data_IF_294363783892
#
_entry.id   IF_294363783892
#
_cell.length_a   1.000
_cell.length_b   1.000
_cell.length_c   1.000
_cell.angle_alpha   90.00
_cell.angle_beta   90.00
_cell.angle_gamma   90.00
#
_symmetry.space_group_name_H-M   'P 1'
#
loop_
_entity.id
_entity.type
_entity.pdbx_description
1 polymer ?
#
# COMPACT_ATOMS: atom_id res chain seq x y z
N UNK A 1 -0.60 10.03 -84.04
CA UNK A 1 -0.86 8.40 -83.66
C UNK A 1 -0.68 9.24 -82.11
N UNK A 2 -2.16 8.85 -81.07
CA UNK A 2 -2.36 8.96 -79.96
C UNK A 2 -1.75 8.43 -78.77
N UNK A 3 -0.86 9.28 -77.77
CA UNK A 3 -0.59 8.21 -76.74
C UNK A 3 -1.13 7.55 -76.16
N UNK A 4 -2.04 7.55 -76.33
CA UNK A 4 -2.90 6.09 -75.17
C UNK A 4 -3.49 4.99 -76.69
N UNK A 5 -3.31 4.95 -77.80
CA UNK A 5 -3.08 4.09 -78.75
C UNK A 5 -1.74 3.40 -78.58
N UNK A 6 -0.87 3.48 -78.11
CA UNK A 6 0.45 3.15 -77.98
C UNK A 6 0.80 2.49 -76.43
N UNK A 7 -0.09 3.12 -75.48
CA UNK A 7 -0.04 2.83 -74.52
C UNK A 7 -0.34 1.30 -74.55
N UNK A 8 -2.29 1.32 -74.82
CA UNK A 8 -2.99 0.34 -75.31
C UNK A 8 -2.86 -0.85 -75.99
N UNK A 9 -1.87 -0.83 -77.23
CA UNK A 9 -0.80 -1.88 -78.01
C UNK A 9 0.35 -2.51 -77.18
N UNK A 10 0.68 -1.02 -76.60
CA UNK A 10 2.09 -1.57 -75.14
C UNK A 10 1.53 -3.30 -74.26
N UNK A 11 0.61 -2.69 -73.73
CA UNK A 11 -0.34 -3.01 -72.41
C UNK A 11 -0.91 -5.08 -73.00
N UNK A 12 -1.77 -4.78 -74.49
CA UNK A 12 -1.72 -5.99 -75.07
C UNK A 12 -0.68 -6.42 -75.48
N UNK A 13 0.78 -6.49 -76.24
CA UNK A 13 1.44 -6.87 -76.10
C UNK A 13 2.68 -7.58 -75.57
N UNK A 14 2.60 -7.00 -74.26
CA UNK A 14 3.10 -7.71 -73.01
C UNK A 14 1.74 -8.20 -72.17
N UNK A 15 0.84 -8.97 -72.31
CA UNK A 15 -0.19 -8.94 -71.78
C UNK A 15 -0.02 -10.02 -70.10
N UNK A 16 1.22 -10.93 -70.55
CA UNK A 16 1.49 -11.89 -69.67
C UNK A 16 2.43 -10.97 -68.58
N UNK A 17 2.90 -10.39 -68.84
CA UNK A 17 3.62 -9.41 -68.09
C UNK A 17 3.23 -8.46 -66.62
N UNK A 18 1.91 -7.91 -67.65
CA UNK A 18 1.24 -6.79 -66.67
C UNK A 18 0.50 -8.09 -66.02
N UNK A 19 -0.27 -9.02 -66.46
CA UNK A 19 -1.12 -9.63 -65.55
C UNK A 19 0.09 -10.58 -64.54
N UNK A 20 1.19 -10.36 -64.83
CA UNK A 20 1.91 -10.93 -63.29
C UNK A 20 1.83 -9.95 -62.13
N UNK A 21 2.43 -8.46 -62.68
CA UNK A 21 2.33 -7.35 -62.21
C UNK A 21 0.74 -6.89 -61.31
N UNK A 22 -0.01 -6.66 -62.11
CA UNK A 22 -1.65 -6.98 -61.24
C UNK A 22 -2.21 -7.91 -60.72
N UNK A 23 -1.30 -9.20 -60.80
CA UNK A 23 -1.81 -10.49 -59.46
C UNK A 23 -0.75 -10.39 -58.79
N UNK A 24 0.64 -9.91 -58.80
CA UNK A 24 1.29 -9.52 -57.64
C UNK A 24 0.36 -8.46 -56.40
N UNK A 25 -0.43 -7.16 -57.71
CA UNK A 25 -0.20 -5.99 -56.68
C UNK A 25 -1.53 -6.63 -55.96
N UNK A 26 -2.46 -7.25 -56.40
CA UNK A 26 -3.37 -7.76 -55.81
C UNK A 26 -3.47 -8.33 -54.45
N UNK A 27 -2.37 -9.61 -54.69
CA UNK A 27 -2.09 -10.53 -53.61
C UNK A 27 -1.20 -9.29 -52.03
N UNK A 28 -0.64 -8.15 -52.75
CA UNK A 28 -0.02 -7.44 -51.67
C UNK A 28 -1.53 -6.60 -51.27
N UNK A 29 -2.41 -5.82 -51.77
CA UNK A 29 -3.09 -5.33 -51.31
C UNK A 29 -4.18 -6.46 -50.51
N UNK A 30 -4.28 -7.43 -50.79
CA UNK A 30 -5.37 -7.97 -50.13
C UNK A 30 -4.76 -9.02 -49.23
N UNK A 31 -3.38 -9.16 -48.95
CA UNK A 31 -2.47 -9.26 -47.53
C UNK A 31 -3.03 -8.09 -46.67
N UNK A 32 -2.41 -6.53 -47.22
CA UNK A 32 -2.77 -5.45 -46.29
C UNK A 32 -4.44 -5.47 -45.68
N UNK A 33 -5.03 -5.29 -46.72
CA UNK A 33 -6.43 -5.19 -45.96
C UNK A 33 -6.80 -6.48 -45.32
N UNK A 34 -6.22 -7.37 -45.49
CA UNK A 34 -6.69 -8.73 -44.33
C UNK A 34 -6.31 -8.28 -43.24
N UNK A 35 -4.92 -8.43 -43.22
CA UNK A 35 -4.00 -7.82 -41.99
C UNK A 35 -4.99 -6.55 -41.40
N UNK A 36 -6.03 -5.37 -41.71
CA UNK A 36 -5.89 -4.38 -41.22
C UNK A 36 -7.21 -5.00 -40.60
N UNK A 37 -8.31 -5.90 -41.49
CA UNK A 37 -9.52 -6.01 -40.79
C UNK A 37 -9.59 -7.06 -40.08
N UNK A 38 -8.54 -7.88 -39.51
CA UNK A 38 -8.16 -8.75 -38.84
C UNK A 38 -7.80 -8.02 -37.59
N UNK A 39 -6.78 -7.11 -37.69
CA UNK A 39 -6.26 -5.79 -36.57
C UNK A 39 -7.32 -5.31 -36.19
N UNK A 40 -8.44 -4.80 -36.53
CA UNK A 40 -9.57 -3.54 -35.92
C UNK A 40 -10.55 -4.51 -35.53
N UNK A 41 -10.87 -6.06 -35.76
CA UNK A 41 -11.81 -7.13 -35.11
C UNK A 41 -11.16 -7.25 -33.74
N UNK A 42 -9.62 -7.85 -33.63
CA UNK A 42 -9.02 -8.25 -32.85
C UNK A 42 -9.38 -6.72 -31.89
N UNK A 43 -8.93 -5.81 -32.53
CA UNK A 43 -9.17 -4.51 -31.36
C UNK A 43 -10.35 -4.08 -30.41
N UNK A 44 -11.14 -4.18 -31.45
CA UNK A 44 -12.43 -3.97 -31.16
C UNK A 44 -13.11 -5.21 -30.36
N UNK A 45 -13.04 -6.59 -30.20
CA UNK A 45 -13.03 -7.29 -29.38
C UNK A 45 -12.82 -7.21 -28.24
N UNK A 46 -11.05 -6.83 -27.95
CA UNK A 46 -10.51 -6.38 -26.89
C UNK A 46 -11.13 -5.47 -25.69
N UNK A 47 -11.36 -4.65 -26.71
CA UNK A 47 -11.92 -3.51 -25.85
C UNK A 47 -13.30 -3.41 -25.59
N UNK A 48 -14.26 -4.25 -26.19
CA UNK A 48 -15.21 -4.65 -25.38
C UNK A 48 -14.87 -5.81 -24.37
N UNK A 49 -14.55 -6.91 -24.44
CA UNK A 49 -13.98 -7.30 -22.93
C UNK A 49 -13.31 -6.87 -22.03
N UNK A 50 -12.67 -5.70 -22.09
CA UNK A 50 -12.07 -4.77 -21.25
C UNK A 50 -13.40 -3.95 -20.76
N UNK A 51 -14.10 -3.25 -21.44
CA UNK A 51 -14.99 -2.48 -21.27
C UNK A 51 -16.20 -3.16 -20.31
N UNK A 52 -16.82 -4.18 -20.59
CA UNK A 52 -17.70 -5.02 -19.78
C UNK A 52 -16.74 -5.66 -18.45
N UNK A 53 -15.85 -5.74 -18.81
CA UNK A 53 -15.12 -5.94 -16.82
C UNK A 53 -14.93 -4.78 -16.30
N UNK A 54 -15.06 -3.15 -16.65
CA UNK A 54 -14.34 -2.42 -16.33
C UNK A 54 -15.98 -1.97 -15.28
N UNK A 55 -16.98 -2.16 -15.94
CA UNK A 55 -18.29 -2.12 -15.83
C UNK A 55 -18.73 -0.49 -16.14
N UNK A 56 -18.70 0.39 -14.82
CA UNK A 56 -18.79 1.87 -14.93
C UNK A 56 -18.03 2.45 -14.23
N UNK A 57 -16.96 2.17 -14.45
CA UNK A 57 -15.73 2.46 -13.70
C UNK A 57 -15.12 3.75 -15.10
N UNK A 58 -14.54 4.83 -14.75
CA UNK A 58 -13.83 5.58 -15.45
C UNK A 58 -12.43 6.24 -14.64
N UNK A 59 -12.06 5.83 -13.87
CA UNK A 59 -11.53 6.27 -12.61
C UNK A 59 -10.87 5.18 -11.55
N UNK A 60 -10.11 5.05 -11.29
CA UNK A 60 -10.01 4.27 -9.96
C UNK A 60 -8.66 5.03 -9.28
N UNK A 61 -8.87 4.79 -8.16
CA UNK A 61 -7.77 5.39 -6.89
C UNK A 61 -7.51 4.20 -6.01
N UNK A 62 -6.10 3.97 -6.75
CA UNK A 62 -5.52 2.37 -5.66
C UNK A 62 -4.77 3.00 -4.88
N UNK A 63 -4.35 2.14 -3.60
CA UNK A 63 -2.90 2.17 -2.72
C UNK A 63 -2.52 0.94 -2.57
N UNK A 64 -1.42 0.94 -2.14
CA UNK A 64 -0.49 -0.62 -1.97
C UNK A 64 -1.00 -0.88 -0.58
N UNK A 65 -1.35 0.09 0.16
CA UNK A 65 -1.53 -0.11 1.75
C UNK A 65 -3.21 0.39 1.97
N UNK A 66 -4.20 0.59 2.97
CA UNK A 66 -5.62 0.58 3.41
C UNK A 66 -5.36 2.17 3.32
N UNK A 67 -6.19 2.73 3.47
CA UNK A 67 -7.36 4.14 3.49
C UNK A 67 -8.10 4.43 4.09
N UNK A 68 -8.82 5.53 4.80
CA UNK A 68 -10.03 5.78 4.98
C UNK A 68 -10.94 5.30 3.93
N UNK A 69 -12.38 4.29 4.41
CA UNK A 69 -13.60 4.13 3.73
C UNK A 69 -14.12 5.33 3.34
N UNK A 70 -14.23 6.45 4.29
CA UNK A 70 -14.82 7.60 4.22
C UNK A 70 -14.11 8.33 3.12
N UNK A 71 -13.26 8.03 2.41
CA UNK A 71 -12.60 9.03 1.47
C UNK A 71 -13.55 9.15 0.73
N UNK A 72 -13.78 7.75 0.03
CA UNK A 72 -15.08 7.55 -1.28
C UNK A 72 -15.91 8.92 -0.71
N UNK A 73 -16.99 9.32 0.11
CA UNK A 73 -17.54 9.98 0.22
C UNK A 73 -17.12 11.26 0.34
N UNK A 74 -16.33 11.53 0.98
CA UNK A 74 -15.80 12.96 1.33
C UNK A 74 -15.00 13.62 -0.30
N UNK A 75 -14.63 12.54 -1.41
CA UNK A 75 -14.15 13.26 -2.61
C UNK A 75 -15.70 13.01 -3.48
N UNK A 76 -16.76 12.33 -3.24
CA UNK A 76 -18.05 12.44 -3.95
C UNK A 76 -18.94 13.81 -3.31
N UNK A 77 -18.70 14.04 -2.42
CA UNK A 77 -19.18 15.33 -1.77
C UNK A 77 -18.67 16.86 -1.99
N UNK A 78 -17.58 16.43 -2.59
CA UNK A 78 -16.97 17.32 -3.33
C UNK A 78 -17.48 18.61 -4.31
N UNK A 79 -17.22 19.63 -3.99
CA UNK A 79 -18.41 20.41 -4.82
C UNK A 79 -17.68 20.20 -6.81
N UNK A 80 -16.45 20.30 -6.59
CA UNK A 80 -16.15 20.35 -8.17
C UNK A 80 -16.33 18.42 -8.67
N UNK A 81 -17.02 17.76 -7.88
CA UNK A 81 -16.82 16.72 -8.50
C UNK A 81 -18.30 16.26 -9.37
N UNK A 82 -18.48 16.64 -9.21
CA UNK A 82 -20.49 16.79 -10.01
C UNK A 82 -20.45 17.38 -10.80
N UNK A 83 -19.94 19.15 -10.63
CA UNK A 83 -19.22 20.12 -11.72
C UNK A 83 -17.88 19.38 -12.81
N UNK A 84 -17.10 18.68 -12.61
CA UNK A 84 -16.13 18.17 -13.29
C UNK A 84 -16.99 16.94 -13.99
N UNK A 85 -18.54 16.64 -14.29
CA UNK A 85 -18.99 15.35 -14.87
C UNK A 85 -18.54 14.20 -14.15
N UNK A 86 -18.74 14.16 -12.97
CA UNK A 86 -18.53 12.59 -12.02
C UNK A 86 -19.83 12.50 -11.78
N UNK A 87 -20.06 11.13 -11.42
CA UNK A 87 -21.53 10.77 -11.32
C UNK A 87 -21.91 9.78 -9.63
N UNK A 88 -20.34 9.09 -9.34
CA UNK A 88 -20.59 8.40 -8.10
C UNK A 88 -19.35 7.83 -7.68
N UNK A 89 -18.99 6.94 -6.72
CA UNK A 89 -17.52 6.86 -6.18
C UNK A 89 -18.48 5.15 -5.73
N UNK A 90 -17.15 4.76 -5.29
CA UNK A 90 -17.72 3.05 -4.33
C UNK A 90 -16.30 2.45 -3.69
N UNK A 91 -16.41 2.92 -2.61
CA UNK A 91 -14.93 2.14 -1.85
C UNK A 91 -15.66 0.16 -2.06
N UNK A 92 -13.76 0.17 -1.97
CA UNK A 92 -13.97 -1.71 -1.93
C UNK A 92 -12.43 -1.98 -1.22
N UNK A 93 -12.62 -3.11 -1.26
CA UNK A 93 -11.41 -4.24 -0.59
C UNK A 93 -10.76 -4.87 -2.23
N UNK A 94 -9.65 -4.34 -2.53
CA UNK A 94 -8.59 -5.62 -3.96
C UNK A 94 -7.70 -6.23 -3.51
N UNK A 95 -7.58 -7.40 -3.34
CA UNK A 95 -6.82 -8.63 -2.66
C UNK A 95 -6.63 -9.64 -3.77
N UNK A 96 -5.53 -10.20 -3.71
CA UNK A 96 -5.08 -11.46 -4.27
C UNK A 96 -5.18 -12.73 -2.88
N UNK A 97 -5.47 -13.64 -3.72
CA UNK A 97 -5.69 -14.95 -2.96
C UNK A 97 -5.96 -16.00 -3.61
N UNK A 98 -6.60 -17.63 -2.35
CA UNK A 98 -6.63 -18.67 -3.10
C UNK A 98 -8.02 -19.28 -2.56
N UNK A 99 -9.00 -19.67 -3.23
CA UNK A 99 -10.16 -20.76 -2.86
C UNK A 99 -10.03 -21.97 -2.83
N UNK A 100 -10.51 -23.04 -2.16
CA UNK A 100 -10.93 -24.41 -1.98
C UNK A 100 -11.82 -24.88 -1.64
N UNK A 101 -12.68 -25.66 -2.31
CA UNK A 101 -13.59 -26.19 -2.49
C UNK A 101 -14.02 -27.46 -1.24
N UNK A 102 -14.53 -27.09 0.31
CA UNK A 102 -14.79 -28.62 1.21
C UNK A 102 -15.03 -29.42 0.82
N UNK A 103 -15.79 -30.03 0.22
CA UNK A 103 -16.36 -30.77 -0.48
C UNK A 103 -15.03 -31.97 -1.33
N UNK A 104 -14.71 -31.34 -2.48
CA UNK A 104 -13.87 -31.77 -3.29
C UNK A 104 -12.73 -31.69 -3.07
N UNK A 105 -12.09 -30.63 -2.65
CA UNK A 105 -10.86 -30.63 -2.19
C UNK A 105 -10.15 -29.83 -4.09
N UNK A 106 -11.23 -29.14 -4.17
CA UNK A 106 -10.09 -28.46 -5.11
C UNK A 106 -10.12 -27.11 -5.39
N UNK A 107 -8.85 -26.69 -6.11
CA UNK A 107 -7.90 -25.80 -5.45
C UNK A 107 -7.93 -24.59 -6.44
N UNK A 108 -8.17 -23.37 -6.73
CA UNK A 108 -8.27 -22.23 -6.58
C UNK A 108 -7.22 -21.07 -6.94
N UNK A 109 -6.47 -21.06 -7.56
CA UNK A 109 -4.84 -19.54 -7.47
C UNK A 109 -5.12 -18.95 -7.68
N UNK A 110 -4.59 -17.50 -7.77
CA UNK A 110 -4.36 -16.74 -8.41
C UNK A 110 -5.76 -15.52 -8.48
N UNK A 111 -6.57 -15.90 -8.00
CA UNK A 111 -8.17 -15.71 -7.74
C UNK A 111 -7.76 -13.59 -7.12
N UNK A 112 -8.60 -13.11 -7.29
CA UNK A 112 -8.64 -11.78 -6.95
C UNK A 112 -9.88 -11.75 -6.26
N UNK A 113 -9.79 -11.19 -5.19
CA UNK A 113 -10.71 -11.30 -4.01
C UNK A 113 -11.39 -9.69 -3.77
N UNK A 114 -12.73 -9.56 -3.99
CA UNK A 114 -13.25 -8.35 -3.67
C UNK A 114 -14.04 -8.15 -2.52
N UNK A 115 -13.78 -7.35 -1.32
CA UNK A 115 -14.97 -7.04 -0.46
C UNK A 115 -15.42 -5.73 -1.09
N UNK A 116 -16.74 -6.05 -0.86
CA UNK A 116 -17.83 -5.20 -1.73
C UNK A 116 -19.10 -5.19 -0.75
N UNK A 117 -19.77 -4.04 -0.94
CA UNK A 117 -20.99 -3.72 -0.25
C UNK A 117 -22.19 -3.51 -1.24
N UNK A 118 -23.40 -2.85 -0.86
CA UNK A 118 -24.32 -2.35 -1.69
C UNK A 118 -24.06 -1.30 -3.01
N UNK A 119 -23.02 -0.20 -2.23
CA UNK A 119 -22.40 0.95 -3.44
C UNK A 119 -21.78 0.67 -4.38
N UNK A 120 -20.67 -0.65 -4.53
CA UNK A 120 -20.42 -0.96 -5.23
C UNK A 120 -21.29 -2.19 -6.25
N UNK A 121 -22.58 -2.83 -6.06
CA UNK A 121 -23.45 -2.75 -7.05
C UNK A 121 -24.05 -1.93 -7.44
N UNK A 122 -25.01 -0.53 -7.06
CA UNK A 122 -25.60 0.43 -7.32
C UNK A 122 -24.79 1.27 -8.10
N UNK A 123 -23.03 1.45 -8.24
CA UNK A 123 -22.20 2.03 -8.86
C UNK A 123 -22.45 1.91 -10.18
N UNK A 124 -22.41 0.49 -10.36
CA UNK A 124 -23.21 -0.88 -11.39
C UNK A 124 -24.56 -0.60 -11.98
N UNK A 125 -25.26 0.09 -11.29
CA UNK A 125 -26.66 0.31 -11.67
C UNK A 125 -27.20 -1.65 -11.30
N UNK A 126 -26.89 -2.06 -10.77
CA UNK A 126 -27.36 -3.33 -10.24
C UNK A 126 -27.83 -3.31 -8.72
N UNK A 127 -28.96 -4.04 -8.18
CA UNK A 127 -29.15 -3.78 -6.53
C UNK A 127 -29.88 -4.93 -6.13
N UNK A 128 -29.23 -5.10 -5.03
CA UNK A 128 -30.03 -6.84 -3.98
C UNK A 128 -28.92 -7.65 -4.41
N UNK A 129 -27.55 -7.53 -4.96
CA UNK A 129 -26.68 -8.58 -5.00
C UNK A 129 -25.62 -8.30 -3.89
N UNK A 130 -25.30 -7.83 -3.14
CA UNK A 130 -24.37 -8.02 -2.25
C UNK A 130 -24.37 -9.05 -1.58
N UNK A 131 -23.10 -9.50 -1.23
CA UNK A 131 -22.92 -10.30 -0.59
C UNK A 131 -23.05 -10.29 1.23
N UNK A 132 -24.03 -10.69 2.00
CA UNK A 132 -24.36 -10.54 3.24
C UNK A 132 -23.28 -11.41 3.79
N UNK A 133 -22.79 -11.29 5.47
CA UNK A 133 -22.02 -11.97 6.00
C UNK A 133 -20.99 -12.93 5.70
N UNK A 134 -21.21 -13.99 5.85
CA UNK A 134 -20.62 -15.26 5.08
C UNK A 134 -21.03 -15.55 3.79
N UNK A 135 -21.19 -15.45 2.74
CA UNK A 135 -21.75 -15.35 1.33
C UNK A 135 -20.79 -15.23 0.46
N UNK A 136 -20.76 -16.10 -0.35
CA UNK A 136 -19.44 -15.59 -1.41
C UNK A 136 -20.37 -15.29 -2.93
N UNK A 137 -19.90 -14.49 -3.72
CA UNK A 137 -20.10 -14.71 -5.03
C UNK A 137 -19.43 -15.41 -5.85
N UNK A 138 -18.84 -16.02 -7.22
CA UNK A 138 -17.85 -16.53 -7.62
C UNK A 138 -18.13 -16.16 -9.48
N UNK A 139 -17.14 -15.87 -9.80
CA UNK A 139 -17.07 -15.74 -11.46
C UNK A 139 -17.69 -17.35 -11.79
N UNK A 140 -18.17 -17.08 -12.93
CA UNK A 140 -19.01 -18.30 -13.62
C UNK A 140 -17.54 -19.09 -14.29
N UNK A 141 -16.42 -18.46 -14.42
CA UNK A 141 -15.26 -19.25 -14.98
C UNK A 141 -14.25 -20.14 -13.53
N UNK A 142 -13.93 -19.39 -12.80
CA UNK A 142 -14.25 -20.40 -11.64
C UNK A 142 -14.79 -21.09 -10.54
N UNK A 143 -16.42 -21.15 -10.82
CA UNK A 143 -17.60 -21.94 -10.23
C UNK A 143 -17.07 -22.99 -11.03
N UNK A 144 -16.84 -22.86 -11.96
CA UNK A 144 -16.66 -24.13 -13.50
C UNK A 144 -15.25 -25.16 -12.74
N UNK A 145 -14.86 -24.37 -12.80
CA UNK A 145 -12.75 -24.71 -12.79
C UNK A 145 -12.85 -25.58 -11.21
N UNK A 146 -13.98 -24.97 -10.11
CA UNK A 146 -13.60 -25.50 -8.45
C UNK A 146 -14.64 -26.90 -8.23
N UNK A 147 -16.01 -27.08 -9.49
CA UNK A 147 -17.46 -27.66 -9.82
C UNK A 147 -17.92 -27.10 -8.77
N UNK A 148 -18.21 -26.38 -8.09
CA UNK A 148 -19.16 -26.36 -6.83
C UNK A 148 -20.12 -24.78 -7.42
N UNK A 149 -21.42 -25.25 -6.83
CA UNK A 149 -22.88 -25.04 -6.85
C UNK A 149 -23.35 -23.71 -5.39
N UNK A 150 -24.47 -23.28 -5.88
CA UNK A 150 -25.10 -21.99 -5.20
C UNK A 150 -25.00 -23.38 -3.37
N UNK A 151 -25.08 -22.75 -2.38
CA UNK A 151 -25.07 -23.81 -1.39
C UNK A 151 -23.61 -24.37 -0.39
N UNK A 152 -22.58 -24.58 -1.39
CA UNK A 152 -21.58 -25.28 -1.29
C UNK A 152 -20.34 -24.52 -0.22
N UNK A 153 -19.71 -25.04 0.42
CA UNK A 153 -18.76 -24.52 1.40
C UNK A 153 -17.06 -24.48 0.63
N UNK A 154 -17.01 -22.94 0.89
CA UNK A 154 -15.74 -22.25 0.03
C UNK A 154 -14.83 -22.08 1.18
N UNK A 155 -13.56 -22.25 1.20
CA UNK A 155 -12.44 -21.94 1.84
C UNK A 155 -11.42 -20.71 0.80
N UNK A 156 -11.76 -19.86 1.70
CA UNK A 156 -11.28 -18.81 0.97
C UNK A 156 -9.75 -18.05 1.70
N UNK A 157 -8.81 -17.87 1.05
CA UNK A 157 -8.04 -17.97 1.60
C UNK A 157 -7.01 -16.37 1.38
N UNK A 158 -7.15 -15.55 1.87
CA UNK A 158 -6.62 -14.17 1.91
C UNK A 158 -5.11 -13.88 2.46
N UNK A 159 -4.26 -13.42 1.97
CA UNK A 159 -3.08 -12.76 2.45
C UNK A 159 -3.25 -11.75 3.28
N UNK A 160 -3.04 -11.29 4.41
CA UNK A 160 -3.11 -9.93 5.19
C UNK A 160 -2.18 -9.45 5.04
N UNK A 161 -2.17 -8.61 4.18
CA UNK A 161 -0.98 -7.08 3.83
C UNK A 161 -0.39 -6.67 5.17
N UNK A 162 0.76 -7.23 5.38
CA UNK A 162 1.25 -7.03 6.06
C UNK A 162 2.16 -5.43 6.48
N UNK A 163 1.58 -4.30 6.98
CA UNK A 163 2.25 -3.21 7.00
C UNK A 163 3.36 -3.20 7.38
N UNK A 164 4.00 -4.12 8.41
CA UNK A 164 5.51 -4.36 8.67
C UNK A 164 5.87 -5.20 7.34
N UNK A 165 6.99 -4.83 6.94
CA UNK A 165 7.59 -5.74 6.33
C UNK A 165 8.08 -7.08 6.59
N UNK A 166 7.52 -7.97 5.66
CA UNK A 166 7.84 -9.41 6.05
C UNK A 166 9.35 -10.07 6.65
N UNK A 167 10.60 -9.05 6.40
CA UNK A 167 11.63 -9.21 6.29
C UNK A 167 12.04 -8.75 7.86
N UNK A 168 11.26 -8.16 8.55
CA UNK A 168 11.11 -7.75 9.55
C UNK A 168 10.61 -8.60 10.43
N UNK A 169 9.88 -9.39 10.63
CA UNK A 169 9.65 -10.68 11.61
C UNK A 169 10.45 -11.54 11.43
N UNK A 170 11.69 -11.43 13.04
CA UNK A 170 12.10 -12.97 13.01
C UNK A 170 11.75 -13.46 13.77
N UNK A 171 10.36 -13.76 13.88
CA UNK A 171 9.35 -14.59 15.13
C UNK A 171 8.78 -16.01 13.55
N UNK A 172 8.08 -17.07 13.81
CA UNK A 172 7.73 -18.18 13.48
C UNK A 172 6.75 -17.55 12.22
N UNK A 173 7.16 -17.75 10.64
CA UNK A 173 6.22 -17.65 9.64
C UNK A 173 5.05 -18.43 9.55
N UNK A 174 4.30 -18.11 10.55
CA UNK A 174 3.20 -18.95 11.12
C UNK A 174 1.60 -18.20 10.36
N UNK A 175 1.44 -16.53 10.61
CA UNK A 175 0.12 -16.24 9.79
C UNK A 175 0.30 -15.49 8.60
N UNK A 176 0.80 -15.72 7.49
CA UNK A 176 1.06 -15.18 6.28
C UNK A 176 -0.67 -15.10 5.51
N UNK A 177 -1.64 -15.71 6.10
CA UNK A 177 -2.65 -15.42 5.39
C UNK A 177 -4.12 -15.74 6.58
N UNK A 178 -5.51 -15.20 6.44
CA UNK A 178 -6.32 -15.96 7.27
C UNK A 178 -7.14 -16.65 6.16
N UNK A 179 -7.83 -17.68 6.89
CA UNK A 179 -8.81 -18.64 6.22
C UNK A 179 -10.41 -18.31 6.23
N UNK A 180 -11.22 -17.70 5.71
CA UNK A 180 -12.72 -17.69 5.37
C UNK A 180 -13.66 -18.52 5.22
N UNK A 181 -14.25 -20.07 5.90
CA UNK A 181 -15.31 -20.31 5.55
C UNK A 181 -16.57 -19.47 4.99
N UNK A 182 -16.75 -19.77 4.09
CA UNK A 182 -18.08 -18.77 3.41
C UNK A 182 -18.82 -19.91 2.21
N UNK A 183 -19.79 -19.78 2.25
CA UNK A 183 -20.92 -20.35 1.28
C UNK A 183 -21.32 -19.76 -0.13
N UNK A 184 -20.78 -20.59 -0.70
CA UNK A 184 -21.73 -19.83 -2.14
C UNK A 184 -22.74 -19.48 -2.41
N UNK A 185 -23.18 -18.25 -2.79
CA UNK A 185 -24.40 -17.88 -3.07
C UNK A 185 -25.03 -18.18 -4.24
N UNK A 186 -24.17 -18.08 -5.11
CA UNK A 186 -24.61 -18.22 -6.72
C UNK A 186 -23.30 -17.32 -7.74
N UNK A 187 -23.02 -18.57 -8.64
CA UNK A 187 -21.90 -17.74 -9.99
C UNK A 187 -22.53 -16.66 -10.49
N UNK A 188 -21.40 -16.12 -10.85
CA UNK A 188 -21.75 -14.98 -11.73
C UNK A 188 -21.19 -14.71 -13.24
N UNK A 189 -21.84 -14.21 -13.99
CA UNK A 189 -21.59 -14.16 -15.36
C UNK A 189 -21.26 -12.98 -15.95
N UNK A 190 -20.50 -12.78 -16.98
CA UNK A 190 -19.45 -11.36 -17.32
C UNK A 190 -20.51 -10.32 -17.61
N UNK A 191 -21.83 -10.62 -18.03
CA UNK A 191 -22.95 -9.45 -17.67
C UNK A 191 -23.86 -9.47 -16.43
N UNK A 192 -23.33 -10.13 -15.43
CA UNK A 192 -23.70 -10.26 -13.93
C UNK A 192 -22.28 -9.03 -13.04
N UNK A 193 -21.26 -8.83 -13.90
CA UNK A 193 -19.93 -8.42 -13.28
C UNK A 193 -18.68 -9.52 -12.63
N UNK A 194 -19.30 -10.83 -13.14
CA UNK A 194 -18.60 -11.91 -12.64
C UNK A 194 -17.26 -11.81 -12.58
N UNK A 195 -16.82 -10.91 -14.31
CA UNK A 195 -15.64 -10.67 -14.26
C UNK A 195 -14.80 -9.22 -14.07
N UNK A 196 -15.45 -8.54 -13.21
CA UNK A 196 -14.62 -7.34 -12.88
C UNK A 196 -13.59 -7.81 -12.38
N UNK A 197 -12.49 -6.16 -13.38
CA UNK A 197 -11.28 -6.11 -12.94
C UNK A 197 -10.59 -4.76 -13.74
N UNK A 198 -10.27 -3.84 -12.41
CA UNK A 198 -9.38 -3.11 -12.96
C UNK A 198 -8.24 -3.21 -13.67
N UNK A 199 -7.99 -4.53 -13.39
CA UNK A 199 -6.35 -4.74 -14.08
C UNK A 199 -6.50 -5.26 -15.49
N UNK A 200 -5.96 -5.00 -16.44
CA UNK A 200 -5.66 -5.00 -18.04
C UNK A 200 -5.32 -6.83 -18.01
N UNK A 201 -6.33 -7.64 -17.92
CA UNK A 201 -6.29 -9.04 -18.12
C UNK A 201 -6.62 -9.24 -19.46
N UNK A 202 -6.07 -10.31 -20.02
CA UNK A 202 -6.36 -11.32 -21.35
C UNK A 202 -7.60 -12.57 -20.99
N UNK A 203 -7.21 -12.52 -19.63
CA UNK A 203 -7.69 -14.31 -19.02
C UNK A 203 -9.04 -14.21 -18.97
N UNK A 204 -9.41 -15.19 -18.78
CA UNK A 204 -10.89 -14.67 -18.03
C UNK A 204 -10.28 -14.37 -16.41
N UNK A 205 -11.08 -13.46 -16.03
CA UNK A 205 -10.87 -13.09 -14.36
C UNK A 205 -11.49 -14.37 -13.52
N UNK A 206 -10.82 -14.77 -12.64
CA UNK A 206 -10.54 -15.36 -11.62
C UNK A 206 -11.38 -14.37 -10.69
N UNK A 207 -12.71 -13.69 -10.26
CA UNK A 207 -13.07 -13.31 -9.20
C UNK A 207 -13.55 -14.12 -8.08
N UNK A 208 -14.05 -13.62 -6.76
CA UNK A 208 -15.01 -13.58 -6.04
C UNK A 208 -14.71 -12.28 -4.89
N UNK A 209 -16.16 -12.33 -4.66
CA UNK A 209 -17.10 -11.24 -4.30
C UNK A 209 -17.25 -11.55 -3.00
N UNK A 210 -16.84 -10.99 -1.56
CA UNK A 210 -17.18 -11.27 -0.40
C UNK A 210 -17.81 -9.70 0.43
N UNK A 211 -18.41 -10.04 1.36
CA UNK A 211 -18.88 -8.35 2.18
C UNK A 211 -17.78 -8.11 2.71
N UNK A 212 -17.84 -6.11 2.06
CA UNK A 212 -16.39 -5.67 2.60
C UNK A 212 -16.26 -5.80 4.03
N UNK A 213 -17.37 -5.45 4.83
CA UNK A 213 -17.60 -5.21 6.21
C UNK A 213 -16.93 -6.81 7.32
N UNK A 214 -17.62 -8.03 6.36
CA UNK A 214 -16.44 -8.99 6.95
C UNK A 214 -15.35 -8.90 6.95
N UNK A 215 -14.76 -9.12 5.37
CA UNK A 215 -13.46 -8.71 4.94
C UNK A 215 -12.65 -7.82 6.05
N UNK A 216 -12.79 -6.97 5.94
CA UNK A 216 -12.58 -5.45 7.09
C UNK A 216 -12.50 -6.07 8.11
N UNK A 217 -13.15 -6.99 9.45
CA UNK A 217 -13.06 -6.91 10.23
C UNK A 217 -11.73 -8.29 9.98
N UNK A 218 -11.82 -9.27 9.56
CA UNK A 218 -10.97 -10.01 9.29
C UNK A 218 -9.70 -9.66 9.39
N UNK A 219 -9.62 -8.67 8.20
CA UNK A 219 -7.86 -7.93 8.10
C UNK A 219 -7.72 -7.28 9.50
N UNK A 220 -8.35 -7.00 10.16
CA UNK A 220 -8.61 -6.26 11.22
C UNK A 220 -8.38 -4.77 10.75
N UNK A 221 -9.10 -4.55 9.81
CA UNK A 221 -8.93 -3.41 9.23
C UNK A 221 -10.30 -2.28 8.70
N UNK A 222 -11.01 -2.21 10.05
CA UNK A 222 -12.05 -1.72 10.40
C UNK A 222 -12.56 -0.08 9.37
N UNK A 223 -13.17 -0.11 8.42
CA UNK A 223 -13.53 1.21 7.83
C UNK A 223 -12.47 1.46 7.23
N UNK A 224 -11.90 0.34 6.71
CA UNK A 224 -10.70 1.08 5.60
C UNK A 224 -10.87 -0.14 4.08
N UNK A 225 -10.28 0.78 2.60
CA UNK A 225 -9.93 0.10 1.83
C UNK A 225 -8.68 0.52 1.06
N UNK A 226 -8.83 -0.20 -0.03
CA UNK A 226 -7.03 0.09 -1.05
C UNK A 226 -7.65 0.82 -1.86
N UNK A 227 -9.28 0.64 -2.86
CA UNK A 227 -9.75 0.41 -3.58
C UNK A 227 -11.08 1.53 -4.17
N UNK A 228 -10.74 2.29 -4.96
CA UNK A 228 -12.41 3.56 -4.77
C UNK A 228 -12.23 3.54 -6.09
N UNK A 229 -13.63 3.17 -6.51
CA UNK A 229 -14.31 3.17 -8.24
C UNK A 229 -14.77 4.54 -8.27
N UNK A 230 -14.25 5.41 -9.10
CA UNK A 230 -15.15 6.87 -9.83
C UNK A 230 -15.33 6.87 -11.07
N UNK A 231 -16.47 6.56 -11.46
CA UNK A 231 -17.65 7.19 -12.68
C UNK A 231 -18.12 8.25 -13.33
N UNK A 232 -17.81 8.51 -14.44
CA UNK A 232 -18.30 9.82 -15.01
C UNK A 232 -19.80 9.90 -15.08
N UNK A 233 -20.58 10.71 -15.09
CA UNK A 233 -21.85 11.02 -15.81
C UNK A 233 -22.09 10.95 -16.64
N UNK A 234 -20.83 11.34 -17.84
CA UNK A 234 -21.05 11.44 -19.66
C UNK A 234 -19.39 10.92 -19.71
N UNK A 235 -19.48 9.90 -20.29
CA UNK A 235 -18.21 9.31 -21.14
C UNK A 235 -17.41 10.35 -22.18
N UNK A 236 -17.17 11.28 -22.17
CA UNK A 236 -16.51 12.60 -22.80
C UNK A 236 -15.19 11.95 -23.17
N UNK A 237 -14.39 11.89 -24.42
CA UNK A 237 -13.09 12.01 -24.48
C UNK A 237 -11.95 12.75 -24.01
N UNK A 238 -12.16 13.48 -22.73
CA UNK A 238 -11.44 14.84 -22.36
C UNK A 238 -10.78 14.37 -21.15
N UNK A 239 -10.01 13.27 -21.27
CA UNK A 239 -9.45 12.55 -19.83
C UNK A 239 -8.38 13.44 -18.76
N UNK A 240 -7.50 14.29 -20.09
CA UNK A 240 -6.37 14.82 -19.61
C UNK A 240 -7.02 15.51 -18.23
N UNK A 241 -8.23 16.54 -18.18
CA UNK A 241 -8.38 17.73 -17.85
C UNK A 241 -9.41 17.31 -16.12
N UNK A 242 -9.70 15.69 -16.63
CA UNK A 242 -11.00 15.15 -15.63
C UNK A 242 -9.70 14.87 -14.32
N UNK A 243 -8.89 14.05 -14.50
CA UNK A 243 -7.47 13.58 -13.83
C UNK A 243 -7.21 14.18 -13.44
N UNK A 244 -6.53 15.65 -13.80
CA UNK A 244 -5.75 16.86 -13.00
C UNK A 244 -6.87 16.88 -11.67
N UNK A 245 -8.08 17.68 -11.91
CA UNK A 245 -9.45 17.49 -10.83
C UNK A 245 -9.47 16.64 -10.06
N UNK A 246 -9.43 15.22 -10.66
CA UNK A 246 -9.55 14.30 -9.43
C UNK A 246 -8.60 14.76 -8.57
N UNK A 247 -7.32 14.50 -8.93
CA UNK A 247 -5.64 14.71 -8.16
C UNK A 247 -5.93 15.86 -7.33
N UNK A 248 -6.97 16.69 -7.56
CA UNK A 248 -6.78 18.34 -6.52
C UNK A 248 -8.02 18.32 -5.90
N UNK A 249 -9.45 17.08 -6.02
CA UNK A 249 -10.46 16.69 -5.00
C UNK A 249 -9.45 16.16 -4.08
N UNK A 250 -8.87 14.97 -4.67
CA UNK A 250 -7.94 13.76 -3.62
C UNK A 250 -6.79 14.46 -2.74
N UNK A 251 -6.13 15.61 -3.41
CA UNK A 251 -4.93 16.16 -2.39
C UNK A 251 -6.01 17.27 -1.29
N UNK A 252 -7.20 18.02 -1.57
CA UNK A 252 -8.02 18.55 -0.79
C UNK A 252 -8.75 17.59 0.44
N UNK A 253 -9.39 16.43 -0.31
CA UNK A 253 -9.76 15.50 0.72
C UNK A 253 -9.12 14.33 1.41
N UNK A 254 -8.27 14.28 0.91
CA UNK A 254 -7.15 13.20 1.85
C UNK A 254 -6.85 13.96 3.23
N UNK A 255 -6.44 12.66 4.50
CA UNK A 255 -6.32 13.13 5.72
C UNK A 255 -4.56 12.56 5.43
N UNK A 256 -3.94 13.06 7.29
CA UNK A 256 -3.22 11.64 7.59
C UNK A 256 -3.54 10.26 7.75
N UNK A 257 -4.54 10.00 8.23
CA UNK A 257 -5.08 8.68 8.39
C UNK A 257 -5.12 7.64 6.97
N UNK A 258 -5.54 8.72 5.67
CA UNK A 258 -5.50 7.89 4.53
C UNK A 258 -3.76 7.47 3.86
N UNK A 259 -2.64 7.92 4.54
CA UNK A 259 -1.46 7.86 4.64
C UNK A 259 -0.83 6.86 5.71
N UNK A 260 -1.88 6.76 6.16
CA UNK A 260 -1.54 4.91 7.88
C UNK A 260 -0.73 6.13 8.68
N UNK A 261 -1.19 7.56 8.68
CA UNK A 261 -0.15 8.53 9.72
C UNK A 261 -1.26 8.95 10.46
N UNK A 262 -0.50 8.64 12.11
CA UNK A 262 -0.74 9.52 13.12
C UNK A 262 -0.35 10.48 14.06
N UNK A 263 -0.45 11.14 14.13
CA UNK A 263 -0.49 12.00 15.64
C UNK A 263 -0.57 12.56 16.16
N UNK A 264 -0.20 11.84 17.66
CA UNK A 264 -0.40 11.63 19.13
C UNK A 264 0.15 12.99 19.53
N UNK A 265 -0.48 13.51 20.53
CA UNK A 265 0.12 14.45 21.92
C UNK A 265 0.52 13.78 23.15
N UNK A 266 1.81 14.23 23.01
CA UNK A 266 2.27 13.36 24.45
C UNK A 266 1.83 14.43 25.51
N UNK A 267 1.34 13.97 26.55
CA UNK A 267 0.78 15.29 27.83
C UNK A 267 1.78 15.78 28.69
N UNK A 268 3.54 15.59 28.50
CA UNK A 268 4.05 15.84 29.94
C UNK A 268 4.78 17.17 29.18
N UNK A 269 4.57 17.67 27.98
CA UNK A 269 5.93 18.46 27.39
C UNK A 269 4.81 19.42 26.19
N UNK A 270 3.79 19.28 25.54
CA UNK A 270 3.61 19.73 24.60
C UNK A 270 4.10 19.07 23.06
N UNK A 271 5.03 17.68 23.31
CA UNK A 271 5.06 17.04 22.70
C UNK A 271 4.58 16.52 21.34
N UNK A 272 4.53 16.28 20.16
CA UNK A 272 3.99 15.33 19.14
C UNK A 272 4.45 14.21 18.62
N UNK A 273 4.11 13.46 18.51
CA UNK A 273 4.48 11.59 18.09
C UNK A 273 4.33 11.93 16.79
N UNK A 274 4.84 11.98 15.88
CA UNK A 274 4.29 11.44 14.35
C UNK A 274 4.97 9.80 14.40
N UNK A 275 3.66 8.83 14.27
CA UNK A 275 3.93 7.53 14.02
C UNK A 275 2.90 6.91 12.58
N UNK A 276 3.38 5.76 11.90
CA UNK A 276 3.13 5.25 10.86
C UNK A 276 2.50 3.84 10.93
N UNK A 277 1.55 3.21 10.71
CA UNK A 277 0.51 2.32 10.99
C UNK A 277 1.55 0.80 11.07
N UNK A 278 2.57 0.91 9.75
CA UNK A 278 3.45 0.09 9.24
C UNK A 278 4.62 0.14 11.07
N UNK A 279 4.43 0.80 11.47
CA UNK A 279 5.94 1.36 12.11
C UNK A 279 6.98 1.63 12.03
N UNK A 280 7.53 2.16 10.65
CA UNK A 280 8.65 1.82 9.18
C UNK A 280 7.80 3.51 9.42
N UNK A 281 8.81 4.78 9.42
CA UNK A 281 8.79 5.97 8.98
C UNK A 281 9.75 5.60 7.48
N UNK A 282 9.86 6.38 6.46
CA UNK A 282 10.83 6.12 5.34
C UNK A 282 11.31 7.17 5.40
N UNK A 283 12.29 7.16 4.53
CA UNK A 283 12.99 8.66 4.25
C UNK A 283 12.57 9.53 3.91
N UNK A 284 11.74 9.57 2.88
CA UNK A 284 10.37 10.37 2.60
C UNK A 284 9.91 11.32 3.49
N UNK A 285 9.15 10.07 4.00
CA UNK A 285 7.80 10.92 5.29
C UNK A 285 8.83 11.55 6.11
N UNK A 286 9.64 11.03 6.84
CA UNK A 286 10.93 11.55 7.94
C UNK A 286 11.65 12.76 7.20
N UNK A 287 11.75 12.98 6.01
CA UNK A 287 12.31 14.39 5.70
C UNK A 287 11.03 15.36 5.38
N UNK A 288 10.01 14.42 5.06
CA UNK A 288 8.71 15.54 4.86
C UNK A 288 8.22 15.93 5.91
N UNK A 289 8.80 15.21 7.51
CA UNK A 289 7.92 15.33 8.80
C UNK A 289 9.02 16.93 9.22
N UNK A 290 10.75 16.71 9.08
CA UNK A 290 11.54 17.30 9.51
C UNK A 290 11.42 18.80 8.73
N UNK A 291 11.08 18.75 7.46
CA UNK A 291 11.04 20.36 6.66
C UNK A 291 9.13 21.05 7.27
N UNK A 292 8.38 20.13 7.09
CA UNK A 292 6.82 20.67 8.34
C UNK A 292 7.63 20.93 9.36
N UNK A 293 8.18 20.46 10.51
CA UNK A 293 8.60 20.83 11.78
C UNK A 293 9.20 22.08 11.72
N UNK A 294 10.23 22.12 10.30
CA UNK A 294 11.02 23.63 10.74
C UNK A 294 10.45 24.63 10.23
N UNK A 295 9.52 24.50 9.19
CA UNK A 295 8.63 26.24 8.96
C UNK A 295 7.95 26.07 10.10
N UNK A 296 7.20 25.20 11.08
CA UNK A 296 6.56 25.42 11.97
C UNK A 296 7.37 25.97 13.05
N UNK A 297 8.79 26.48 13.11
CA UNK A 297 9.62 26.35 14.40
C UNK A 297 9.75 24.85 15.67
N UNK A 298 9.59 24.21 15.23
CA UNK A 298 9.11 22.67 16.19
C UNK A 298 10.65 22.49 16.10
N UNK A 299 11.10 21.70 17.09
CA UNK A 299 12.44 20.53 17.21
C UNK A 299 11.48 19.31 17.14
N UNK A 300 12.77 19.06 16.52
CA UNK A 300 12.17 17.66 15.56
C UNK A 300 13.69 16.29 16.62
N UNK A 301 12.94 15.70 16.94
CA UNK A 301 13.86 14.86 17.99
C UNK A 301 13.68 13.02 17.30
N UNK A 302 14.40 12.63 16.16
CA UNK A 302 14.79 11.52 15.89
C UNK A 302 14.26 10.16 17.17
N UNK A 303 13.80 9.09 16.72
CA UNK A 303 13.48 7.93 17.79
C UNK A 303 13.53 6.57 17.32
N UNK A 304 14.42 6.32 17.18
CA UNK A 304 14.76 4.63 16.58
C UNK A 304 14.65 3.82 17.18
N UNK A 305 13.59 2.97 17.15
CA UNK A 305 13.65 1.35 18.00
C UNK A 305 13.87 0.17 17.10
N UNK A 306 14.63 -0.46 17.53
CA UNK A 306 14.86 -1.52 17.29
C UNK A 306 15.20 -2.95 18.06
N UNK A 307 14.66 -3.85 17.86
CA UNK A 307 14.59 -5.63 18.24
C UNK A 307 15.82 -6.33 18.47
N UNK A 308 16.72 -6.25 19.37
CA UNK A 308 17.72 -6.53 19.47
C UNK A 308 17.43 -8.16 20.17
N UNK A 309 17.97 -9.05 19.14
CA UNK A 309 17.64 -10.16 19.48
C UNK A 309 18.31 -11.13 20.65
N UNK A 310 20.16 -10.57 21.06
CA UNK A 310 20.22 -10.80 22.31
C UNK A 310 20.96 -9.76 22.91
N UNK A 311 21.33 -9.14 23.98
CA UNK A 311 22.25 -8.21 24.42
C UNK A 311 22.73 -9.29 25.76
N UNK A 312 24.04 -9.10 25.16
CA UNK A 312 25.17 -9.99 26.24
C UNK A 312 26.11 -8.82 26.79
N UNK A 313 26.42 -9.64 28.23
CA UNK A 313 27.34 -8.79 28.65
C UNK A 313 28.50 -10.22 29.68
N UNK A 314 29.62 -10.54 29.31
CA UNK A 314 30.40 -11.63 29.65
C UNK A 314 29.18 -13.49 29.26
N UNK A 315 29.36 -14.11 29.98
CA UNK A 315 28.65 -14.89 30.28
C UNK A 315 26.97 -14.61 30.67
N UNK A 316 26.30 -13.46 30.51
CA UNK A 316 24.47 -13.48 30.73
C UNK A 316 24.40 -12.61 29.44
N UNK A 317 23.13 -13.28 29.14
CA UNK A 317 22.32 -12.89 27.97
C UNK A 317 21.07 -12.67 28.19
N UNK A 318 20.29 -11.72 27.71
CA UNK A 318 19.41 -11.39 27.74
C UNK A 318 18.63 -11.15 26.37
N UNK A 319 17.42 -12.26 25.95
CA UNK A 319 17.14 -12.04 24.70
C UNK A 319 15.85 -11.33 24.39
N UNK A 320 16.06 -11.14 22.89
CA UNK A 320 14.48 -10.18 22.58
C UNK A 320 14.38 -8.68 23.39
N UNK A 321 14.90 -7.70 23.39
CA UNK A 321 15.27 -6.56 24.06
C UNK A 321 14.75 -5.44 23.19
N UNK A 322 14.11 -4.61 23.41
CA UNK A 322 13.69 -3.46 22.85
C UNK A 322 14.75 -2.19 22.66
N UNK A 323 15.25 -1.63 22.32
CA UNK A 323 16.63 -0.81 22.20
C UNK A 323 15.83 0.84 21.16
N UNK A 324 16.08 1.88 22.29
CA UNK A 324 15.93 2.53 21.51
C UNK A 324 16.80 3.60 21.18
N UNK A 325 17.38 4.53 20.39
CA UNK A 325 17.99 5.28 20.14
C UNK A 325 17.36 6.77 20.15
N UNK A 326 18.24 7.88 20.82
CA UNK A 326 17.83 9.33 20.73
C UNK A 326 19.26 9.69 20.38
N UNK A 327 19.10 11.45 20.20
CA UNK A 327 20.01 12.26 19.97
C UNK A 327 20.45 12.55 21.27
N UNK A 328 21.95 12.98 20.91
CA UNK A 328 22.87 13.47 22.21
C UNK A 328 21.89 14.12 23.44
N UNK A 329 21.54 15.43 22.60
CA UNK A 329 20.51 16.11 23.88
C UNK A 329 19.37 15.78 23.69
N UNK A 330 18.71 15.09 23.63
CA UNK A 330 17.39 14.99 23.91
C UNK A 330 17.49 13.60 25.21
N UNK A 331 18.79 12.44 24.74
CA UNK A 331 19.07 11.63 25.98
C UNK A 331 19.82 12.10 26.97
N UNK A 332 20.83 13.49 26.79
CA UNK A 332 21.31 13.80 28.19
C UNK A 332 19.72 14.60 28.81
N UNK A 333 18.99 15.10 27.72
CA UNK A 333 17.84 15.90 28.93
C UNK A 333 16.94 14.48 29.92
N UNK A 334 16.86 13.14 28.79
CA UNK A 334 16.50 12.55 30.00
C UNK A 334 16.91 12.10 31.32
N UNK A 335 18.13 12.03 31.00
CA UNK A 335 19.12 11.53 31.76
C UNK A 335 19.02 12.36 33.55
N UNK A 336 19.06 13.38 33.18
CA UNK A 336 19.08 14.41 33.96
C UNK A 336 17.38 14.91 34.52
N UNK A 337 16.28 14.13 33.74
CA UNK A 337 14.54 14.45 34.10
C UNK A 337 14.58 13.01 35.12
N UNK A 338 13.76 13.65 36.73
CA UNK A 338 13.45 12.69 37.55
C UNK A 338 14.70 12.35 38.39
N UNK A 339 15.33 12.71 39.30
CA UNK A 339 16.19 11.89 40.15
C UNK A 339 15.58 10.71 41.10
N UNK A 340 15.76 9.13 40.31
CA UNK A 340 15.70 8.67 41.13
C UNK A 340 16.10 8.40 42.73
N UNK A 341 14.76 8.43 42.85
CA UNK A 341 14.45 7.94 44.37
C UNK A 341 14.08 6.40 44.53
N UNK A 342 15.35 6.19 44.51
CA UNK A 342 15.16 4.52 44.70
C UNK A 342 14.44 4.00 45.33
N UNK A 343 12.87 3.42 44.76
CA UNK A 343 11.92 2.44 45.28
C UNK A 343 13.22 0.99 45.55
N UNK A 344 13.69 0.72 46.45
CA UNK A 344 14.26 -1.06 46.81
C UNK A 344 12.64 -1.50 46.90
N UNK A 345 12.63 -2.00 45.69
CA UNK A 345 12.03 -3.54 46.15
C UNK A 345 11.65 -4.05 47.43
N UNK A 346 10.50 -4.30 47.57
CA UNK A 346 9.86 -4.98 48.37
C UNK A 346 9.61 -6.48 48.42
N UNK A 347 11.06 -6.90 48.42
CA UNK A 347 10.70 -8.30 48.30
C UNK A 347 9.60 -9.47 48.83
N UNK A 348 9.01 -9.85 48.07
CA UNK A 348 8.09 -11.17 48.51
C UNK A 348 8.28 -12.30 49.37
N UNK A 349 7.74 -11.92 50.51
CA UNK A 349 8.10 -13.18 51.82
C UNK A 349 7.91 -14.66 51.02
N UNK A 350 8.81 -15.56 50.97
CA UNK A 350 8.78 -16.70 50.37
C UNK A 350 8.48 -17.40 52.04
N UNK A 351 7.31 -18.45 52.14
CA UNK A 351 7.23 -18.99 53.05
C UNK A 351 8.65 -19.68 54.03
N UNK A 352 8.80 -20.27 55.03
CA UNK A 352 9.41 -20.79 55.53
C UNK A 352 9.25 -22.35 55.60
N UNK A 353 10.42 -23.17 55.79
CA UNK A 353 10.60 -24.46 56.36
C UNK A 353 12.15 -24.71 55.86
N UNK A 354 12.62 -25.22 57.17
CA UNK A 354 12.60 -25.61 57.98
C UNK A 354 13.75 -26.78 58.60
N UNK A 355 14.47 -26.38 59.04
CA UNK A 355 15.88 -27.32 59.38
C UNK A 355 17.04 -27.23 58.43
N UNK A 356 18.10 -26.96 58.74
CA UNK A 356 19.25 -27.49 60.06
C UNK A 356 20.73 -26.68 60.46
N UNK A 357 20.88 -26.49 61.75
CA UNK A 357 22.29 -25.89 61.98
C UNK A 357 23.40 -26.03 61.25
N UNK A 358 24.27 -24.62 61.32
CA UNK A 358 25.65 -24.83 61.45
C UNK A 358 26.82 -23.54 61.42
N UNK A 359 26.45 -23.48 62.87
CA UNK A 359 28.37 -22.60 62.59
C UNK A 359 28.58 -21.11 62.08
N UNK A 360 28.47 -19.80 62.83
CA UNK A 360 29.77 -19.06 63.15
C UNK A 360 30.52 -18.56 62.20
N UNK A 361 30.65 -17.14 62.24
CA UNK A 361 31.71 -16.38 61.43
C UNK A 361 31.14 -14.52 61.68
N UNK A 362 31.34 -14.35 62.76
CA UNK A 362 31.70 -12.28 62.79
C UNK A 362 32.32 -12.19 62.11
N UNK A 363 31.89 -10.88 61.08
CA UNK A 363 32.58 -9.68 60.20
C UNK A 363 32.12 -8.41 60.18
N UNK A 364 32.41 -8.05 60.97
CA UNK A 364 31.61 -6.12 61.03
C UNK A 364 32.45 -5.53 59.50
N UNK A 365 31.63 -5.06 58.06
CA UNK A 365 31.98 -4.49 57.30
C UNK A 365 31.45 -3.06 57.29
N UNK A 366 32.17 -1.53 57.82
CA UNK A 366 31.75 -0.49 57.36
C UNK A 366 31.91 -0.30 55.80
N UNK A 367 30.85 0.46 55.38
CA UNK A 367 30.98 1.05 54.25
C UNK A 367 32.22 1.78 53.31
N UNK A 368 32.59 1.60 52.11
CA UNK A 368 33.84 1.83 51.22
C UNK A 368 33.27 2.72 50.07
N UNK A 369 33.41 3.95 50.16
CA UNK A 369 32.76 5.10 49.16
C UNK A 369 33.55 4.38 48.40
N UNK A 370 33.58 4.42 46.84
CA UNK A 370 34.28 4.65 45.66
C UNK A 370 33.37 5.05 44.65
N UNK A 371 33.57 6.40 44.04
CA UNK A 371 32.99 6.85 42.33
C UNK A 371 32.86 5.98 41.48
N UNK A 372 31.77 5.47 40.97
CA UNK A 372 31.29 4.60 39.56
C UNK A 372 31.98 5.18 38.24
N UNK A 373 32.71 4.98 37.59
CA UNK A 373 33.53 5.19 36.50
C UNK A 373 32.59 5.49 35.61
N UNK A 374 32.80 6.43 34.76
CA UNK A 374 32.09 7.02 33.50
C UNK A 374 32.24 5.53 32.42
N UNK A 375 31.14 5.06 31.44
CA UNK A 375 31.40 4.20 30.48
C UNK A 375 32.05 4.51 29.63
N UNK A 376 33.06 3.81 28.64
CA UNK A 376 33.63 3.46 27.12
C UNK A 376 32.96 3.79 26.35
N UNK A 377 33.11 4.58 25.13
CA UNK A 377 32.51 4.92 23.99
C UNK A 377 32.88 3.66 23.33
N UNK A 378 31.79 2.81 22.99
CA UNK A 378 32.70 1.48 21.91
C UNK A 378 32.58 1.83 20.34
N UNK A 379 33.84 1.83 20.02
CA UNK A 379 34.08 1.83 18.66
C UNK A 379 33.18 1.24 17.73
N UNK A 380 32.81 1.90 16.67
CA UNK A 380 32.30 1.84 15.44
C UNK A 380 33.22 0.79 14.38
N UNK A 381 32.76 -0.35 13.94
CA UNK A 381 33.34 -1.00 12.92
C UNK A 381 33.26 0.20 11.48
N UNK A 382 34.36 0.30 11.21
CA UNK A 382 33.79 0.83 9.28
C UNK A 382 33.67 0.45 8.77
N UNK A 383 32.56 -0.09 7.84
CA UNK A 383 32.31 -0.80 7.08
C UNK A 383 33.13 -0.96 6.02
N UNK A 384 33.82 -2.18 5.27
CA UNK A 384 34.29 -2.46 3.86
C UNK A 384 33.46 -2.44 2.98
N UNK A 385 34.37 -1.00 2.17
CA UNK A 385 33.80 -0.66 0.66
C UNK A 385 33.71 -1.95 -0.21
N UNK A 386 32.32 -2.22 -0.63
CA UNK A 386 32.76 -2.85 -2.21
C UNK A 386 33.34 -2.00 -3.15
N UNK A 387 34.09 -3.05 -3.84
CA UNK A 387 35.06 -2.43 -4.79
C UNK A 387 33.82 -1.72 -6.58
N UNK A 388 33.82 -0.90 -6.69
CA UNK A 388 33.21 0.00 -7.51
C UNK A 388 33.81 -0.73 -9.02
N UNK A 389 32.82 -0.95 -9.67
CA UNK A 389 33.48 -1.24 -11.55
C UNK A 389 32.31 -0.21 -12.03
N UNK A 390 32.71 0.20 -13.26
CA UNK A 390 32.32 1.28 -14.02
C UNK A 390 31.39 0.68 -14.80
N UNK A 391 30.27 1.73 -15.42
CA UNK A 391 29.60 1.34 -16.26
C UNK A 391 28.89 2.63 -16.76
N UNK A 392 28.54 2.93 -18.11
CA UNK A 392 28.67 4.06 -18.59
C UNK A 392 27.51 5.36 -18.26
N UNK A 393 28.35 6.11 -18.46
CA UNK A 393 27.47 7.83 -18.51
C UNK A 393 26.85 7.72 -20.10
N UNK A 394 25.30 8.43 -19.48
CA UNK A 394 24.63 9.27 -20.60
C UNK A 394 24.40 10.22 -20.04
N UNK A 395 24.01 11.49 -20.73
CA UNK A 395 24.33 12.96 -20.29
C UNK A 395 23.01 13.25 -19.74
N UNK A 396 22.93 14.46 -18.76
CA UNK A 396 22.55 15.62 -18.12
C UNK A 396 22.25 16.64 -19.10
N UNK A 397 21.16 17.22 -18.92
CA UNK A 397 20.90 18.55 -19.72
C UNK A 397 19.78 18.83 -19.38
N UNK A 398 19.04 20.26 -19.18
CA UNK A 398 20.05 20.77 -18.38
C UNK A 398 19.08 22.31 -17.45
N UNK A 399 19.51 22.99 -16.14
CA UNK A 399 19.30 23.68 -15.06
C UNK A 399 18.70 25.22 -15.68
N UNK A 400 17.11 25.40 -14.76
CA UNK A 400 17.17 26.70 -15.26
C UNK A 400 16.50 27.24 -13.53
N UNK A 401 16.45 28.96 -13.58
CA UNK A 401 17.26 29.49 -12.09
C UNK A 401 16.60 29.55 -10.97
N UNK A 402 17.27 29.80 -10.40
CA UNK A 402 17.34 30.82 -8.33
C UNK A 402 16.51 31.89 -8.82
N UNK A 403 15.48 32.30 -8.27
CA UNK A 403 15.54 33.53 -8.04
C UNK A 403 14.97 34.43 -6.43
N UNK A 404 15.78 35.19 -6.40
CA UNK A 404 16.11 36.02 -5.47
C UNK A 404 15.29 36.51 -3.93
N UNK A 405 14.97 36.44 -3.29
CA UNK A 405 14.25 37.18 -2.10
C UNK A 405 14.46 38.65 -2.11
N UNK A 406 13.19 39.18 -1.58
CA UNK A 406 13.74 40.57 -0.85
C UNK A 406 13.20 40.03 0.44
N UNK A 407 14.43 40.54 1.41
CA UNK A 407 14.18 40.83 3.11
C UNK A 407 13.15 41.60 3.58
N UNK A 408 12.32 41.78 4.86
CA UNK A 408 12.44 43.00 5.19
C UNK A 408 12.02 42.63 6.98
N UNK A 409 11.52 43.08 7.77
CA UNK A 409 12.75 42.55 9.63
C UNK A 409 11.41 41.98 9.95
N UNK A 410 11.74 41.54 11.41
CA UNK A 410 11.15 40.86 12.50
C UNK A 410 10.89 42.31 13.67
N UNK A 411 9.83 42.33 14.36
CA UNK A 411 9.64 42.65 15.44
C UNK A 411 9.54 41.58 16.97
N UNK A 412 11.02 41.80 17.53
CA UNK A 412 11.13 40.72 18.93
C UNK A 412 9.68 41.34 19.65
N UNK A 413 9.31 40.07 20.46
CA UNK A 413 8.27 40.20 21.73
C UNK A 413 9.23 38.53 22.79
N UNK A 414 9.29 38.40 23.55
CA UNK A 414 9.36 37.82 24.23
C UNK A 414 8.53 37.31 25.25
N UNK A 415 8.60 35.89 25.01
CA UNK A 415 7.75 35.11 26.28
C UNK A 415 7.98 34.03 26.61
N UNK A 416 8.33 33.02 27.68
CA UNK A 416 9.34 31.95 27.99
C UNK A 416 8.20 30.89 28.13
N UNK A 417 8.67 29.69 27.21
CA UNK A 417 8.45 28.39 27.42
C UNK A 417 9.09 27.85 26.32
N UNK A 418 9.30 26.71 26.35
CA UNK A 418 9.98 26.02 26.09
C UNK A 418 9.92 25.76 23.82
N UNK A 419 10.41 25.69 22.87
CA UNK A 419 9.72 24.94 21.78
C UNK A 419 9.09 23.94 21.88
N UNK A 420 7.92 24.16 20.90
CA UNK A 420 7.11 22.34 21.05
C UNK A 420 8.03 21.56 20.37
N UNK A 421 8.11 20.26 20.68
CA UNK A 421 9.20 19.61 20.30
C UNK A 421 8.25 18.11 19.60
N UNK A 422 8.48 17.89 18.19
CA UNK A 422 7.82 16.86 17.33
C UNK A 422 8.87 15.37 17.73
N UNK A 423 8.33 14.74 18.27
CA UNK A 423 9.09 13.33 18.31
C UNK A 423 8.73 12.50 17.23
N UNK A 424 9.85 12.10 16.42
CA UNK A 424 9.34 11.56 15.07
C UNK A 424 9.79 10.36 15.44
N UNK A 425 8.94 9.25 15.14
CA UNK A 425 9.21 8.00 15.88
C UNK A 425 9.20 6.79 14.69
N UNK A 426 10.89 6.66 14.18
CA UNK A 426 10.78 6.22 13.43
C UNK A 426 11.97 4.66 13.28
N UNK A 427 11.04 3.52 13.62
CA UNK A 427 11.92 2.12 13.46
C UNK A 427 12.71 2.14 12.23
N UNK A 428 13.95 2.35 12.34
CA UNK A 428 15.29 1.78 11.38
C UNK A 428 15.16 0.03 11.76
N UNK A 429 15.41 -0.01 10.43
CA UNK A 429 15.80 -1.81 11.44
C UNK A 429 17.74 -2.21 10.24
#
# INVERSE_FOLDING_TARGET
MTTAQLLQRNLTYFWRTNLAVIAGVAIAVAVLAGALLVGDSVRGSLRDLFLQRLGNTDHVVTSAGFFREQLAADIQNHEEFARGGFAATAPLIALEGSITDEASGRLGTGIRVYGVDERFWAFHGQQNRAPLNREILVSDGLARELGSSAGDSLLLRVQKPSEIPAESLHSKKEDLGRTLRLTMRESLSSAALGEFSVQPQQSATRAVFVSLKLLQKDLEQEGSSNLILIGEASRTPTTSDKSALLQRILRDKTSLKDYGLTLRTLDEGGSISLEHDSKLVNDSLAETARQTAGRLSMRVTPVLSYLANSIASGERSIPYSLVTALDEESFAAMRWGDGEKGRRGEGAMGRRGGGEKGRLGDDDVTPSDRPVSASPRLPVPVSPRPPVSPSPRLPVSPRLPVSLSPRLPAPRSSSTNGPPVISVFAKAI
#
